data_IF_852815250694
#
_entry.id   IF_852815250694
#
_cell.length_a   1.000
_cell.length_b   1.000
_cell.length_c   1.000
_cell.angle_alpha   90.00
_cell.angle_beta   90.00
_cell.angle_gamma   90.00
#
_symmetry.space_group_name_H-M   'P 1'
#
loop_
_entity.id
_entity.type
_entity.pdbx_description
1 polymer ?
#
# COMPACT_ATOMS: atom_id res chain seq x y z
N UNK A 1 6.25 39.24 -2.36
CA UNK A 1 6.53 37.76 -2.18
C UNK A 1 6.16 37.15 -3.43
N UNK A 2 7.33 37.20 -4.26
CA UNK A 2 6.75 36.13 -5.37
C UNK A 2 6.51 34.82 -5.05
N UNK A 3 4.89 34.46 -5.43
CA UNK A 3 4.84 33.28 -5.46
C UNK A 3 5.66 31.85 -6.33
N UNK A 4 6.46 31.38 -5.95
CA UNK A 4 7.08 30.49 -6.73
C UNK A 4 6.08 29.52 -7.36
N UNK A 5 5.97 29.48 -8.56
CA UNK A 5 4.48 28.23 -8.95
C UNK A 5 6.24 27.10 -9.48
N UNK A 6 5.93 25.97 -8.89
CA UNK A 6 6.91 24.95 -9.41
C UNK A 6 6.09 23.71 -10.39
N UNK A 7 6.28 23.75 -11.61
CA UNK A 7 5.81 23.22 -12.87
C UNK A 7 6.75 21.67 -13.34
N UNK A 8 5.75 21.20 -12.99
CA UNK A 8 6.56 19.29 -13.21
C UNK A 8 5.58 18.43 -12.47
N UNK A 9 5.81 16.82 -12.94
CA UNK A 9 5.11 16.06 -12.13
C UNK A 9 5.75 15.94 -10.35
N UNK A 10 5.29 16.48 -9.49
CA UNK A 10 5.71 16.14 -8.32
C UNK A 10 6.44 14.47 -7.99
N UNK A 11 6.88 14.55 -6.85
CA UNK A 11 7.77 13.22 -6.52
C UNK A 11 7.71 13.47 -4.56
N UNK A 12 7.47 12.63 -4.12
CA UNK A 12 7.29 12.00 -2.82
C UNK A 12 8.46 11.24 -2.02
N UNK A 13 9.36 10.74 -3.26
CA UNK A 13 10.35 10.15 -2.79
C UNK A 13 11.66 11.26 -2.11
N UNK A 14 12.04 10.60 -0.66
CA UNK A 14 12.55 11.53 -0.41
C UNK A 14 14.00 10.54 0.48
N UNK A 15 14.89 11.07 0.60
CA UNK A 15 16.10 9.52 1.05
C UNK A 15 17.17 8.91 0.09
N UNK A 16 17.23 7.90 0.56
CA UNK A 16 18.62 7.53 -0.18
C UNK A 16 18.25 5.98 -0.87
N UNK A 17 18.79 5.57 -1.78
CA UNK A 17 18.42 3.64 -2.13
C UNK A 17 18.84 2.97 -1.12
N UNK A 18 18.76 1.59 -1.35
CA UNK A 18 18.80 0.46 -0.56
C UNK A 18 20.18 0.36 -0.67
N UNK A 19 20.89 0.44 -1.69
CA UNK A 19 22.29 -0.24 -2.17
C UNK A 19 23.16 0.76 -1.29
N UNK A 20 23.07 1.68 -1.21
CA UNK A 20 23.75 3.04 -0.51
C UNK A 20 23.16 2.60 1.12
N UNK A 21 22.37 2.89 1.35
CA UNK A 21 22.02 2.17 2.89
C UNK A 21 22.69 1.00 3.40
N UNK A 22 22.39 0.11 2.65
CA UNK A 22 23.18 -1.77 3.26
C UNK A 22 24.39 -1.03 3.17
N UNK A 23 25.24 -0.72 2.00
CA UNK A 23 26.39 -1.11 1.62
C UNK A 23 27.57 -0.12 2.27
N UNK A 24 27.32 0.68 3.21
CA UNK A 24 27.50 1.64 3.80
C UNK A 24 27.76 1.14 5.75
N UNK A 25 26.69 0.08 6.01
CA UNK A 25 26.68 -0.68 7.00
C UNK A 25 27.59 -1.79 7.45
N UNK A 26 28.34 -1.64 8.76
CA UNK A 26 28.52 -3.21 9.13
C UNK A 26 27.67 -4.39 8.96
N UNK A 27 28.14 -5.18 8.32
CA UNK A 27 27.16 -6.49 8.40
C UNK A 27 25.85 -6.31 7.56
N UNK A 28 26.11 -5.40 6.43
CA UNK A 28 24.62 -5.11 5.50
C UNK A 28 23.68 -4.65 6.41
N UNK A 29 24.07 -3.99 7.70
CA UNK A 29 23.04 -3.74 9.13
C UNK A 29 21.92 -4.41 8.92
N UNK A 30 22.04 -5.87 8.99
CA UNK A 30 21.25 -6.60 9.70
C UNK A 30 20.78 -6.52 10.90
N UNK A 31 19.57 -6.84 11.51
CA UNK A 31 18.69 -6.29 12.24
C UNK A 31 18.76 -5.11 12.62
N UNK A 32 18.89 -4.19 11.64
CA UNK A 32 18.23 -2.16 11.66
C UNK A 32 16.81 -2.42 11.46
N UNK A 33 16.29 -1.44 11.83
CA UNK A 33 14.50 -0.54 10.75
C UNK A 33 15.20 0.21 9.58
N UNK A 34 14.28 -0.08 8.60
CA UNK A 34 14.38 0.39 7.59
C UNK A 34 12.99 0.95 7.55
N UNK A 35 12.95 2.53 7.34
CA UNK A 35 11.50 3.01 6.83
C UNK A 35 11.52 3.61 5.58
N UNK A 36 10.14 3.69 4.85
CA UNK A 36 9.92 4.54 3.49
C UNK A 36 9.28 5.89 3.65
N UNK A 37 9.67 6.88 2.99
CA UNK A 37 9.21 8.14 3.18
C UNK A 37 7.89 8.56 2.69
N UNK A 38 7.71 7.72 1.55
CA UNK A 38 6.69 7.75 0.71
C UNK A 38 5.11 7.68 2.40
N UNK A 39 5.68 6.15 2.92
CA UNK A 39 4.55 5.81 3.95
C UNK A 39 4.63 5.81 5.05
N UNK A 40 5.66 7.38 5.21
CA UNK A 40 5.29 8.07 6.61
C UNK A 40 3.97 9.12 6.85
N UNK A 41 3.22 9.21 5.21
CA UNK A 41 1.84 9.72 5.08
C UNK A 41 0.53 8.81 6.06
N UNK A 42 1.19 7.83 6.64
CA UNK A 42 0.24 6.94 7.61
C UNK A 42 0.80 6.91 8.79
N UNK A 43 -0.34 7.32 9.78
CA UNK A 43 -0.15 7.27 11.47
C UNK A 43 -0.03 6.32 11.80
N UNK A 44 -0.06 4.90 11.23
CA UNK A 44 -0.06 3.72 11.57
C UNK A 44 1.48 2.97 11.97
N UNK A 45 2.39 2.78 12.02
CA UNK A 45 3.55 2.25 12.23
C UNK A 45 4.09 1.01 10.83
N UNK A 46 5.07 2.25 9.56
CA UNK A 46 5.53 1.39 8.67
C UNK A 46 6.87 1.10 8.47
N UNK A 47 7.17 -0.14 9.28
CA UNK A 47 8.95 -0.45 9.22
C UNK A 47 9.51 -1.64 8.38
N UNK A 48 10.77 -1.72 8.10
CA UNK A 48 11.22 -3.20 7.45
C UNK A 48 12.04 -3.49 8.81
N UNK A 49 12.44 -4.83 9.50
CA UNK A 49 13.55 -5.14 9.60
C UNK A 49 14.39 -5.54 8.51
N UNK A 50 15.71 -5.31 8.76
CA UNK A 50 16.47 -6.17 7.83
C UNK A 50 16.97 -7.24 8.19
N UNK A 51 16.41 -9.21 7.92
CA UNK A 51 16.93 -10.03 7.89
C UNK A 51 18.24 -10.54 6.88
N UNK A 52 18.09 -10.15 5.66
CA UNK A 52 18.83 -10.63 5.04
C UNK A 52 19.73 -9.90 3.96
N UNK A 53 20.84 -9.52 3.39
CA UNK A 53 20.86 -8.39 2.39
C UNK A 53 21.63 -9.80 1.06
N UNK A 54 21.44 -10.05 -0.01
CA UNK A 54 21.94 -10.40 -1.34
C UNK A 54 22.42 -9.69 -2.16
N UNK A 55 23.40 -9.57 -2.38
CA UNK A 55 23.97 -8.59 -3.29
C UNK A 55 23.94 -9.19 -4.82
N UNK A 56 23.42 -8.32 -5.73
CA UNK A 56 23.10 -8.97 -6.86
C UNK A 56 24.03 -9.02 -8.08
N UNK A 57 24.57 -9.34 -8.94
CA UNK A 57 25.26 -9.14 -10.19
C UNK A 57 25.06 -7.45 -10.87
N UNK A 58 26.02 -6.94 -11.14
CA UNK A 58 24.86 -5.69 -11.82
C UNK A 58 25.83 -5.44 -12.89
N UNK A 59 25.96 -5.17 -14.21
CA UNK A 59 26.54 -5.05 -15.44
C UNK A 59 26.55 -3.72 -15.51
N UNK A 60 26.98 -2.76 -15.40
CA UNK A 60 26.86 -0.96 -15.29
C UNK A 60 26.61 -0.46 -16.74
N UNK A 61 26.76 -1.54 -17.67
CA UNK A 61 26.67 -1.50 -19.55
C UNK A 61 25.51 -1.64 -19.53
N UNK A 62 24.85 -2.81 -19.26
CA UNK A 62 23.94 -3.00 -19.48
C UNK A 62 22.53 -2.57 -18.82
N UNK A 63 22.71 -2.25 -17.66
CA UNK A 63 21.96 -1.53 -16.23
C UNK A 63 22.27 -0.53 -15.56
N UNK A 64 21.99 1.35 -15.90
CA UNK A 64 22.82 2.04 -15.14
C UNK A 64 21.90 1.91 -13.95
N UNK A 65 21.40 1.16 -13.41
CA UNK A 65 20.80 1.06 -12.11
C UNK A 65 21.33 0.16 -11.10
N UNK A 66 21.56 0.53 -10.07
CA UNK A 66 21.97 -0.85 -8.72
C UNK A 66 21.01 -1.50 -8.77
N UNK A 67 20.19 -2.91 -8.39
CA UNK A 67 19.86 -3.19 -7.56
C UNK A 67 20.08 -4.16 -6.46
N UNK A 68 19.94 -4.14 -5.39
CA UNK A 68 19.98 -5.39 -4.35
C UNK A 68 18.88 -6.07 -3.64
N UNK A 69 18.50 -7.44 -3.76
CA UNK A 69 18.11 -8.07 -2.92
C UNK A 69 18.26 -7.83 -1.25
N UNK A 70 16.69 -7.41 -0.89
CA UNK A 70 17.31 -7.44 0.44
C UNK A 70 16.12 -8.32 1.49
N UNK A 71 16.01 -8.85 2.08
CA UNK A 71 14.83 -9.78 2.75
C UNK A 71 14.57 -9.06 3.99
N UNK A 72 13.57 -8.40 4.41
CA UNK A 72 12.97 -7.80 5.28
C UNK A 72 11.92 -8.68 6.13
N UNK A 73 11.77 -8.25 7.55
CA UNK A 73 10.36 -7.97 8.08
C UNK A 73 9.60 -6.87 7.90
N UNK A 74 8.40 -7.05 7.12
CA UNK A 74 7.62 -6.05 7.32
C UNK A 74 6.94 -5.50 7.77
N UNK A 75 6.37 -4.87 8.38
CA UNK A 75 5.17 -4.45 9.20
C UNK A 75 4.51 -2.92 8.07
N UNK A 76 3.26 -2.99 7.86
CA UNK A 76 2.53 -2.36 7.09
C UNK A 76 1.11 -2.10 7.94
N UNK A 77 1.46 -0.68 8.21
CA UNK A 77 -0.05 0.04 8.92
C UNK A 77 0.09 -0.86 9.81
N UNK A 78 1.03 -1.17 10.93
CA UNK A 78 0.70 -2.11 12.29
C UNK A 78 0.60 -3.29 12.17
N UNK A 79 0.34 -3.63 10.50
CA UNK A 79 0.52 -4.85 10.33
C UNK A 79 1.53 -5.66 10.10
N UNK A 80 2.23 -6.75 10.79
CA UNK A 80 3.90 -7.41 10.74
C UNK A 80 3.10 -9.09 9.89
N UNK A 81 4.16 -8.35 8.67
CA UNK A 81 3.68 -10.16 7.70
C UNK A 81 4.44 -11.14 8.10
N UNK A 82 3.99 -12.03 7.82
CA UNK A 82 3.64 -13.55 8.56
C UNK A 82 5.04 -14.15 7.78
N UNK A 83 5.32 -13.75 6.98
CA UNK A 83 6.29 -14.40 6.30
C UNK A 83 7.50 -13.08 5.77
N UNK A 84 8.91 -13.34 5.72
CA UNK A 84 9.75 -12.20 5.05
C UNK A 84 9.49 -12.17 4.08
N UNK A 85 9.42 -10.64 3.52
CA UNK A 85 9.31 -10.50 1.94
C UNK A 85 10.46 -9.69 1.12
N UNK A 86 11.58 -10.04 0.30
CA UNK A 86 12.61 -10.10 -0.38
C UNK A 86 11.85 -8.62 -1.14
N UNK A 87 12.59 -7.51 -1.02
CA UNK A 87 12.73 -6.40 -1.70
C UNK A 87 13.68 -6.26 -2.77
N UNK A 88 13.44 -5.83 -4.09
CA UNK A 88 14.27 -6.00 -5.18
C UNK A 88 13.56 -5.33 -6.23
N UNK A 89 12.45 -5.02 -6.76
CA UNK A 89 11.87 -4.23 -7.72
C UNK A 89 12.18 -2.89 -7.70
N UNK A 90 12.01 -2.70 -6.54
CA UNK A 90 11.86 -1.27 -5.41
C UNK A 90 13.22 -0.90 -4.41
N UNK A 91 13.95 -1.57 -5.14
CA UNK A 91 15.37 -1.33 -3.87
C UNK A 91 16.33 -0.17 -4.52
N UNK A 92 16.08 0.18 -5.83
CA UNK A 92 16.49 1.20 -6.66
C UNK A 92 15.66 2.75 -6.40
N UNK A 93 14.73 2.66 -5.85
CA UNK A 93 14.08 4.22 -5.26
C UNK A 93 14.80 4.55 -4.41
N UNK A 94 15.27 5.66 -4.07
CA UNK A 94 15.46 6.70 -3.26
C UNK A 94 14.50 7.58 -2.38
N UNK A 95 14.08 6.34 -1.91
CA UNK A 95 13.04 6.58 -0.91
C UNK A 95 12.90 6.14 0.17
N UNK A 96 13.96 5.30 0.89
CA UNK A 96 14.38 4.68 2.06
C UNK A 96 15.49 5.23 2.88
N UNK A 97 15.23 5.37 4.19
CA UNK A 97 16.14 6.03 5.52
C UNK A 97 16.28 4.80 6.45
N UNK A 98 16.88 4.51 6.94
CA UNK A 98 17.36 3.84 8.02
C UNK A 98 17.36 4.93 9.45
N UNK A 99 16.21 4.04 10.14
CA UNK A 99 15.79 4.82 11.86
C UNK A 99 17.01 4.59 12.98
N UNK A 100 17.48 5.76 13.37
CA UNK A 100 18.51 5.74 14.03
C UNK A 100 17.89 4.96 15.98
N UNK A 101 19.19 3.88 15.90
CA UNK A 101 19.13 2.88 17.26
C UNK A 101 17.93 3.54 18.12
N UNK A 102 18.08 5.11 18.46
CA UNK A 102 17.35 5.52 19.75
C UNK A 102 15.55 5.53 19.61
N UNK A 103 15.38 6.39 17.72
CA UNK A 103 14.30 6.01 17.55
C UNK A 103 13.33 4.44 16.93
N UNK A 104 14.13 3.48 16.93
CA UNK A 104 13.42 2.40 16.62
C UNK A 104 12.33 1.96 17.41
N UNK A 105 12.89 2.08 18.53
CA UNK A 105 11.71 2.08 19.70
C UNK A 105 10.25 2.91 19.83
N UNK A 106 10.77 4.19 19.26
CA UNK A 106 9.18 4.31 19.11
C UNK A 106 8.47 3.81 17.82
N UNK A 107 8.78 3.47 16.87
CA UNK A 107 7.89 2.28 15.49
C UNK A 107 7.80 1.45 16.34
N UNK A 108 8.68 0.27 17.08
CA UNK A 108 7.69 -0.74 18.16
C UNK A 108 7.04 -0.84 18.83
N UNK A 109 7.20 0.69 19.72
CA UNK A 109 5.93 0.70 20.80
C UNK A 109 4.74 1.40 20.03
N UNK A 110 4.49 1.82 18.84
CA UNK A 110 3.41 1.97 18.22
C UNK A 110 2.57 1.29 17.85
N UNK A 111 1.26 0.82 19.31
CA UNK A 111 0.58 -0.40 18.82
C UNK A 111 -0.73 0.23 17.58
N UNK A 112 -0.93 1.39 16.97
CA UNK A 112 -1.39 1.71 16.23
C UNK A 112 -2.03 0.53 15.14
N UNK A 113 -3.10 0.12 14.72
CA UNK A 113 -3.06 -0.74 13.79
C UNK A 113 -4.52 -0.16 13.11
N UNK A 114 -4.45 -0.30 11.74
CA UNK A 114 -5.67 -0.28 10.72
C UNK A 114 -6.91 -0.69 11.42
N UNK A 115 -8.23 -0.47 11.51
CA UNK A 115 -9.11 -1.27 11.52
C UNK A 115 -9.16 -1.87 9.75
N UNK A 116 -9.57 -3.50 10.32
CA UNK A 116 -9.96 -4.16 8.97
C UNK A 116 -11.22 -3.42 8.11
N UNK A 117 -11.80 -3.33 7.02
CA UNK A 117 -12.51 -3.08 6.19
C UNK A 117 -13.01 -3.91 5.66
N UNK A 118 -14.56 -3.92 6.49
CA UNK A 118 -15.66 -5.53 5.45
C UNK A 118 -16.16 -4.83 4.32
N UNK A 119 -16.10 -5.57 3.33
CA UNK A 119 -16.70 -5.08 2.12
C UNK A 119 -17.92 -6.64 2.07
N UNK A 120 -18.74 -5.64 1.51
CA UNK A 120 -20.00 -6.33 1.88
C UNK A 120 -20.11 -8.20 0.43
N UNK A 121 -20.71 -8.93 0.40
CA UNK A 121 -20.63 -10.36 -0.50
C UNK A 121 -21.12 -10.08 -1.86
N UNK A 122 -22.32 -9.30 -1.76
CA UNK A 122 -23.34 -9.27 -2.48
C UNK A 122 -22.96 -7.27 -3.00
N UNK A 123 -23.16 -6.64 -4.49
CA UNK A 123 -23.16 -5.84 -5.23
C UNK A 123 -24.42 -5.78 -5.67
N UNK A 124 -25.33 -4.74 -6.37
CA UNK A 124 -26.28 -4.47 -7.21
C UNK A 124 -25.40 -4.55 -8.31
N UNK A 125 -25.72 -4.98 -9.61
CA UNK A 125 -25.47 -4.20 -10.61
C UNK A 125 -25.26 -3.33 -11.16
N UNK A 126 -24.75 -2.62 -11.77
CA UNK A 126 -24.24 -1.65 -12.47
C UNK A 126 -25.99 -1.39 -13.31
N UNK A 127 -26.84 -0.32 -13.22
CA UNK A 127 -27.51 0.35 -14.09
C UNK A 127 -28.53 -0.78 -15.46
N UNK A 128 -27.12 -0.57 -16.50
CA UNK A 128 -27.49 -1.41 -17.94
C UNK A 128 -27.90 -2.50 -17.68
N UNK A 129 -26.59 -3.23 -16.88
CA UNK A 129 -26.38 -4.70 -16.83
C UNK A 129 -27.60 -5.18 -15.81
N UNK A 130 -28.00 -4.75 -15.02
CA UNK A 130 -29.34 -4.75 -13.79
C UNK A 130 -30.69 -5.05 -14.97
N UNK A 131 -30.73 -4.03 -15.33
CA UNK A 131 -31.86 -4.38 -16.59
C UNK A 131 -31.80 -5.17 -18.11
N UNK A 132 -30.69 -5.61 -18.19
CA UNK A 132 -30.26 -6.67 -19.30
C UNK A 132 -30.72 -7.93 -18.93
N UNK A 133 -29.86 -8.22 -16.94
CA UNK A 133 -30.08 -9.36 -16.75
C UNK A 133 -31.88 -9.64 -16.41
N UNK A 134 -32.64 -8.61 -16.07
CA UNK A 134 -34.02 -8.64 -15.64
C UNK A 134 -34.50 -8.89 -17.02
N UNK A 135 -34.46 -8.52 -17.90
CA UNK A 135 -35.21 -9.00 -19.19
C UNK A 135 -34.26 -10.79 -19.53
N UNK A 136 -33.58 -10.70 -19.46
CA UNK A 136 -33.16 -12.37 -19.68
C UNK A 136 -33.79 -13.26 -18.44
N UNK A 137 -33.62 -12.91 -17.25
CA UNK A 137 -34.03 -13.68 -16.23
C UNK A 137 -35.07 -13.58 -15.70
N UNK A 138 -36.16 -12.52 -15.74
CA UNK A 138 -37.03 -12.39 -15.09
C UNK A 138 -36.71 -11.91 -14.06
N UNK A 139 -35.70 -11.90 -12.86
CA UNK A 139 -35.66 -11.30 -11.54
C UNK A 139 -35.47 -9.77 -11.60
N UNK A 140 -36.33 -9.89 -10.60
CA UNK A 140 -36.71 -7.97 -10.96
C UNK A 140 -35.30 -7.17 -9.97
N UNK A 141 -34.62 -7.68 -9.15
CA UNK A 141 -33.03 -7.41 -8.20
C UNK A 141 -32.26 -8.45 -8.60
N UNK A 142 -31.90 -8.39 -9.10
CA UNK A 142 -30.65 -9.42 -9.58
C UNK A 142 -29.29 -8.78 -8.62
N UNK A 143 -28.36 -9.71 -7.91
CA UNK A 143 -27.06 -9.07 -7.61
C UNK A 143 -25.95 -9.91 -7.57
N UNK A 144 -24.58 -9.34 -8.06
CA UNK A 144 -23.64 -9.67 -8.04
C UNK A 144 -22.78 -10.05 -7.05
N UNK A 145 -22.18 -11.57 -6.36
CA UNK A 145 -21.23 -11.86 -5.66
C UNK A 145 -20.00 -11.32 -6.12
N UNK A 146 -19.18 -10.79 -4.87
CA UNK A 146 -18.21 -9.78 -4.91
C UNK A 146 -16.76 -10.65 -4.61
N UNK A 147 -16.07 -10.89 -5.56
CA UNK A 147 -14.62 -11.44 -5.29
C UNK A 147 -13.47 -10.32 -5.31
N UNK A 148 -13.17 -10.76 -3.68
CA UNK A 148 -12.00 -9.43 -3.35
C UNK A 148 -11.01 -10.76 -3.05
N UNK A 149 -9.70 -10.17 -3.56
CA UNK A 149 -8.71 -11.56 -4.02
C UNK A 149 -7.62 -10.37 -2.89
N UNK A 150 -7.79 -11.43 -1.24
CA UNK A 150 -7.31 -11.32 -0.35
C UNK A 150 -5.38 -11.03 -0.33
N UNK A 151 -4.81 -10.68 -0.18
CA UNK A 151 -3.35 -10.65 0.02
C UNK A 151 -2.83 -10.07 0.78
N UNK A 152 -1.38 -10.31 1.46
CA UNK A 152 -1.12 -10.03 2.70
C UNK A 152 -1.02 -8.27 3.31
N UNK A 153 -1.06 -7.47 2.25
CA UNK A 153 -1.31 -6.05 2.33
C UNK A 153 -2.40 -5.38 2.12
N UNK A 154 -3.47 -6.08 1.58
CA UNK A 154 -4.97 -5.40 1.97
C UNK A 154 -5.33 -6.34 3.33
N UNK A 155 -5.57 -4.61 4.30
CA UNK A 155 -6.78 -5.16 5.04
C UNK A 155 -8.09 -4.90 5.15
N UNK A 156 -8.51 -5.64 3.95
CA UNK A 156 -9.91 -5.89 3.43
C UNK A 156 -10.48 -7.25 3.31
N UNK A 157 -11.69 -7.54 3.84
CA UNK A 157 -12.36 -8.70 4.07
C UNK A 157 -13.55 -8.81 3.40
N UNK A 158 -14.01 -9.49 2.99
CA UNK A 158 -15.19 -9.83 2.98
C UNK A 158 -16.58 -10.44 3.86
N UNK A 159 -17.39 -9.72 4.16
CA UNK A 159 -18.58 -9.55 5.20
C UNK A 159 -18.78 -11.57 5.61
N UNK A 160 -18.52 -11.66 6.37
CA UNK A 160 -19.75 -13.17 6.92
C UNK A 160 -20.73 -13.21 7.48
N UNK A 161 -21.55 -14.32 6.78
CA UNK A 161 -23.04 -14.08 7.20
C UNK A 161 -23.53 -13.62 8.51
N UNK A 162 -24.13 -12.25 8.29
CA UNK A 162 -24.17 -11.51 9.52
C UNK A 162 -23.89 -10.50 10.08
N UNK A 163 -22.57 -10.20 9.73
CA UNK A 163 -21.95 -8.93 9.19
C UNK A 163 -22.53 -7.61 8.57
N UNK A 164 -22.19 -6.29 9.19
CA UNK A 164 -22.86 -5.69 8.41
C UNK A 164 -21.30 -4.96 7.55
N UNK A 165 -20.98 -4.82 6.41
CA UNK A 165 -19.94 -4.45 5.62
C UNK A 165 -20.09 -2.80 6.12
N UNK A 166 -18.30 -2.25 6.55
CA UNK A 166 -18.03 -1.34 6.57
C UNK A 166 -17.78 -0.02 5.25
N UNK A 167 -17.74 -0.96 4.19
CA UNK A 167 -17.94 -0.27 2.73
C UNK A 167 -18.74 -0.49 2.05
N UNK A 168 -19.92 0.60 2.06
CA UNK A 168 -21.11 0.12 1.15
C UNK A 168 -20.49 0.42 -0.26
N UNK A 169 -20.65 -0.34 -1.49
CA UNK A 169 -20.55 -0.40 -2.57
C UNK A 169 -21.55 -0.08 -3.27
N UNK A 170 -22.15 1.52 -3.49
CA UNK A 170 -23.43 1.99 -4.19
C UNK A 170 -23.04 1.76 -5.48
N UNK A 171 -24.17 1.73 -6.20
CA UNK A 171 -24.03 2.31 -8.12
C UNK A 171 -24.15 3.21 -8.01
N UNK A 172 -24.61 4.32 -7.44
CA UNK A 172 -25.17 5.35 -7.48
C UNK A 172 -23.19 6.84 -7.79
N UNK A 173 -23.41 7.62 -7.62
CA UNK A 173 -22.70 8.56 -7.39
C UNK A 173 -21.98 8.84 -5.95
N UNK A 174 -22.43 8.14 -5.27
CA UNK A 174 -21.79 8.22 -3.62
C UNK A 174 -21.50 9.13 -3.23
N UNK A 175 -19.55 9.14 -2.29
CA UNK A 175 -19.26 10.18 -1.90
C UNK A 175 -18.14 9.94 -3.55
N UNK A 176 -17.98 10.76 -4.16
CA UNK A 176 -16.85 10.95 -5.11
C UNK A 176 -15.79 11.80 -4.30
N UNK A 177 -14.56 10.86 -5.03
CA UNK A 177 -13.02 11.35 -4.43
C UNK A 177 -12.43 12.77 -4.61
N UNK A 178 -13.62 13.42 -5.89
CA UNK A 178 -13.86 14.86 -6.09
C UNK A 178 -14.89 15.72 -6.47
N UNK A 179 -15.36 16.05 -5.21
CA UNK A 179 -16.56 16.67 -5.18
C UNK A 179 -16.83 17.73 -6.41
N UNK A 180 -16.01 18.40 -6.94
CA UNK A 180 -15.81 19.63 -7.60
C UNK A 180 -16.02 19.57 -9.03
N UNK A 181 -16.22 17.59 -9.35
CA UNK A 181 -16.43 17.79 -10.79
C UNK A 181 -17.88 17.21 -11.08
N UNK A 182 -18.67 16.91 -9.87
CA UNK A 182 -20.18 16.68 -9.78
C UNK A 182 -21.32 18.06 -9.21
N UNK A 183 -20.68 18.89 -8.92
CA UNK A 183 -21.43 20.04 -8.30
C UNK A 183 -22.85 20.14 -8.81
N UNK A 184 -22.83 19.92 -10.26
CA UNK A 184 -23.87 19.89 -11.06
C UNK A 184 -24.61 18.71 -11.35
N UNK A 185 -24.61 18.22 -10.73
CA UNK A 185 -25.14 16.64 -10.52
C UNK A 185 -25.66 15.82 -9.17
N UNK A 186 -24.76 16.36 -8.35
CA UNK A 186 -25.43 16.27 -7.03
C UNK A 186 -26.53 16.99 -6.60
#
# INVERSE_FOLDING_TARGET
MSVVKYIGRTTDFRGKTLWELVGNLRDFGVGRLLIRNKFQRYEEPCYMRILKVEVTPHDPAKDPIRKVAVTVEKTWRGVVSPKPVTIYSTSYKPDYELVPKEEEQKYLNNNKKVSEQILANSIDFPPLLREFIRQETGVQEPTMKVHHKQTHNKLVRLAKDGEKPTIECTMGLGRPASPKLYENVL
#
